data_IF_754906969843
#
_entry.id   IF_754906969843
#
_cell.length_a   1.000
_cell.length_b   1.000
_cell.length_c   1.000
_cell.angle_alpha   90.00
_cell.angle_beta   90.00
_cell.angle_gamma   90.00
#
_symmetry.space_group_name_H-M   'P 1'
#
loop_
_entity.id
_entity.type
_entity.pdbx_description
1 polymer ?
#
# COMPACT_ATOMS: atom_id res chain seq x y z
N UNK A 1 -16.41 28.81 -15.66
CA UNK A 1 -16.09 27.33 -15.84
C UNK A 1 -14.95 27.28 -14.67
N UNK A 2 -15.51 26.33 -13.45
CA UNK A 2 -14.52 26.25 -12.65
C UNK A 2 -13.68 25.09 -12.65
N UNK A 3 -12.44 25.17 -12.90
CA UNK A 3 -11.71 23.39 -13.52
C UNK A 3 -11.96 23.00 -12.30
N UNK A 4 -12.42 21.15 -12.55
CA UNK A 4 -12.33 20.13 -11.56
C UNK A 4 -11.13 19.77 -11.54
N UNK A 5 -10.50 20.22 -10.11
CA UNK A 5 -9.32 20.02 -9.47
C UNK A 5 -9.35 18.63 -9.31
N UNK A 6 -8.10 18.19 -9.52
CA UNK A 6 -7.90 16.63 -9.15
C UNK A 6 -7.86 16.07 -7.44
N UNK A 7 -8.90 15.41 -7.52
CA UNK A 7 -8.68 15.23 -6.00
C UNK A 7 -7.54 14.96 -4.81
N UNK A 8 -6.69 14.76 -5.62
CA UNK A 8 -5.14 14.61 -4.98
C UNK A 8 -4.23 16.05 -4.95
N UNK A 9 -5.32 16.85 -5.56
CA UNK A 9 -4.29 17.88 -5.56
C UNK A 9 -4.31 18.92 -4.02
N UNK A 10 -4.99 18.40 -3.19
CA UNK A 10 -4.97 19.09 -1.84
C UNK A 10 -4.30 18.14 -0.77
N UNK A 11 -4.02 17.39 -1.44
CA UNK A 11 -3.54 16.00 -0.11
C UNK A 11 -1.67 16.70 0.23
N UNK A 12 -1.37 17.32 1.31
CA UNK A 12 -0.10 17.90 0.71
C UNK A 12 0.22 17.89 2.45
N UNK A 13 -0.13 17.03 3.30
CA UNK A 13 -0.39 16.86 4.84
C UNK A 13 0.28 15.39 4.87
N UNK A 14 1.17 14.98 5.67
CA UNK A 14 1.79 13.94 6.40
C UNK A 14 0.46 12.96 6.78
N UNK A 15 -0.16 12.09 6.69
CA UNK A 15 -0.93 10.83 7.09
C UNK A 15 -0.50 10.34 7.89
N UNK A 16 -0.95 10.18 9.28
CA UNK A 16 -0.41 8.96 9.83
C UNK A 16 -0.84 7.22 9.19
N UNK A 17 -0.01 6.68 9.17
CA UNK A 17 0.08 5.13 8.85
C UNK A 17 -0.73 4.48 9.60
N UNK A 18 -1.19 3.30 9.60
CA UNK A 18 -1.76 2.22 9.92
C UNK A 18 -1.44 0.87 9.90
N UNK A 19 -0.93 0.17 10.69
CA UNK A 19 -0.80 -1.45 9.69
C UNK A 19 -1.39 -2.17 10.90
N UNK A 20 -2.58 -2.39 10.40
CA UNK A 20 -3.73 -3.56 10.97
C UNK A 20 -3.37 -4.90 10.58
N UNK A 21 -3.92 -5.90 11.75
CA UNK A 21 -4.42 -7.17 11.17
C UNK A 21 -5.47 -7.52 10.98
N UNK A 22 -5.72 -8.04 9.82
CA UNK A 22 -6.82 -8.56 9.55
C UNK A 22 -7.76 -9.70 9.55
N UNK A 23 -6.84 -10.68 9.89
CA UNK A 23 -6.20 -11.93 9.77
C UNK A 23 -5.37 -12.77 10.09
N UNK A 24 -5.15 -13.80 10.41
CA UNK A 24 -3.95 -14.57 11.09
C UNK A 24 -3.05 -14.39 9.39
N UNK A 25 -3.51 -14.19 8.15
CA UNK A 25 -2.43 -14.00 6.81
C UNK A 25 -2.57 -12.88 6.62
N UNK A 26 -3.79 -12.16 6.80
CA UNK A 26 -4.16 -10.66 6.53
C UNK A 26 -3.46 -9.46 7.20
N UNK A 27 -3.32 -8.61 6.16
CA UNK A 27 -2.80 -6.87 6.88
C UNK A 27 -3.43 -5.75 5.97
N UNK A 28 -3.66 -4.78 6.39
CA UNK A 28 -3.93 -3.77 6.09
C UNK A 28 -2.94 -2.78 6.12
N UNK A 29 -2.02 -2.17 5.05
CA UNK A 29 -1.45 -0.99 5.89
C UNK A 29 -2.19 0.56 4.69
N UNK A 30 -2.67 1.29 5.82
CA UNK A 30 -3.10 2.60 5.39
C UNK A 30 -3.23 3.88 5.67
N UNK A 31 -2.97 5.25 4.96
CA UNK A 31 -2.77 6.39 5.15
C UNK A 31 -4.28 7.57 5.42
N UNK A 32 -4.56 6.86 6.66
CA UNK A 32 -5.80 7.54 7.41
C UNK A 32 -6.85 6.99 6.13
N UNK A 33 -6.95 5.75 5.54
CA UNK A 33 -8.11 5.28 4.56
C UNK A 33 -7.59 5.31 3.45
N UNK A 34 -6.67 6.12 2.78
CA UNK A 34 -6.78 6.01 1.70
C UNK A 34 -4.96 7.08 1.60
N UNK A 35 -3.71 6.44 0.99
CA UNK A 35 -3.87 5.07 -0.19
C UNK A 35 -3.73 3.58 1.13
N UNK A 36 -4.33 2.56 0.55
CA UNK A 36 -4.41 1.55 1.35
C UNK A 36 -3.93 0.54 0.68
N UNK A 37 -2.58 -0.42 1.69
CA UNK A 37 -2.22 -1.65 0.50
C UNK A 37 -2.54 -2.80 1.31
N UNK A 38 -3.10 -3.82 0.50
CA UNK A 38 -3.21 -4.86 1.43
C UNK A 38 -2.12 -5.48 1.26
N UNK A 39 -2.13 -6.98 2.17
CA UNK A 39 -0.46 -7.84 2.74
C UNK A 39 -1.32 -8.87 2.89
N UNK A 40 -1.28 -10.01 2.15
CA UNK A 40 -1.14 -11.64 2.28
C UNK A 40 -0.25 -12.53 2.45
N UNK A 41 0.26 -12.98 3.62
CA UNK A 41 1.02 -13.74 3.71
C UNK A 41 0.80 -15.50 3.39
N UNK A 42 0.82 -16.01 2.26
CA UNK A 42 1.02 -17.19 2.44
C UNK A 42 2.05 -18.04 3.08
N UNK A 43 2.03 -19.38 3.08
CA UNK A 43 3.15 -20.31 2.80
C UNK A 43 4.24 -20.21 2.12
N UNK A 44 4.22 -20.00 1.13
CA UNK A 44 5.72 -19.62 0.42
C UNK A 44 6.04 -18.43 0.10
N UNK A 45 5.29 -17.71 0.43
CA UNK A 45 5.45 -16.19 0.12
C UNK A 45 4.80 -15.29 0.42
N UNK A 46 4.96 -13.90 0.00
CA UNK A 46 3.92 -12.49 0.59
C UNK A 46 3.21 -11.95 -1.44
N UNK A 47 1.91 -11.62 -1.27
CA UNK A 47 1.54 -10.58 -2.13
C UNK A 47 1.17 -9.66 -1.78
N UNK A 48 1.66 -8.37 -2.37
CA UNK A 48 1.09 -7.06 -2.30
C UNK A 48 -0.27 -6.64 -2.90
N UNK A 49 -1.01 -6.31 -2.33
CA UNK A 49 -2.44 -5.64 -3.49
C UNK A 49 -2.20 -3.79 -3.11
N UNK A 50 -1.97 -3.42 -4.04
CA UNK A 50 -1.46 -1.78 -4.85
C UNK A 50 -0.30 -1.39 -3.80
N UNK A 51 0.66 -0.76 -4.45
CA UNK A 51 2.07 -0.58 -4.29
C UNK A 51 2.35 1.03 -3.75
N UNK A 52 1.05 2.01 -3.48
CA UNK A 52 1.61 3.21 -3.01
C UNK A 52 1.70 3.97 -4.45
N UNK A 53 2.05 5.63 -3.96
CA UNK A 53 1.74 6.30 -5.06
C UNK A 53 3.55 6.80 -5.29
N UNK A 54 5.05 6.33 -4.80
CA UNK A 54 5.87 5.84 -4.65
C UNK A 54 6.44 5.07 -4.52
N UNK A 55 7.93 4.90 -4.73
CA UNK A 55 8.78 4.09 -4.89
C UNK A 55 9.31 3.99 -3.08
N UNK A 56 9.67 5.39 -2.69
CA UNK A 56 9.71 5.93 -1.22
C UNK A 56 8.55 5.58 -0.48
N UNK A 57 7.51 5.23 -0.33
CA UNK A 57 6.64 5.08 0.15
C UNK A 57 5.96 3.61 0.17
N UNK A 58 6.70 3.14 -0.57
CA UNK A 58 6.46 1.49 -1.15
C UNK A 58 7.65 0.99 0.19
N UNK A 59 8.66 1.22 0.36
CA UNK A 59 9.23 1.06 1.43
C UNK A 59 9.23 0.78 2.93
N UNK A 60 8.07 1.78 2.80
CA UNK A 60 7.45 1.64 4.44
C UNK A 60 5.97 0.03 4.15
N UNK A 61 5.70 -0.14 3.63
CA UNK A 61 4.74 -1.47 2.96
C UNK A 61 6.25 -2.46 3.09
N UNK A 62 7.39 -2.41 2.66
CA UNK A 62 8.22 -3.52 2.57
C UNK A 62 8.79 -4.03 3.91
N UNK A 63 9.02 -2.76 4.68
CA UNK A 63 9.72 -2.80 6.30
C UNK A 63 8.45 -3.11 7.28
N UNK A 64 6.90 -2.97 6.91
CA UNK A 64 6.35 -3.63 7.89
C UNK A 64 6.21 -4.95 7.42
N UNK A 65 5.94 -5.53 6.46
CA UNK A 65 6.13 -6.94 5.99
C UNK A 65 7.54 -7.72 6.87
N UNK A 66 8.34 -6.99 6.62
CA UNK A 66 9.58 -7.58 7.17
C UNK A 66 9.89 -7.59 8.47
N UNK A 67 9.13 -6.46 9.21
CA UNK A 67 8.75 -6.89 10.90
C UNK A 67 8.16 -8.23 11.31
N UNK A 68 7.59 -9.12 10.32
CA UNK A 68 6.26 -10.12 10.89
C UNK A 68 6.57 -11.58 9.69
N UNK A 69 7.38 -11.28 8.39
CA UNK A 69 8.09 -12.45 7.66
C UNK A 69 9.33 -12.10 7.20
N UNK A 70 9.96 -13.28 6.98
CA UNK A 70 11.38 -13.46 5.99
C UNK A 70 10.89 -13.98 4.71
N UNK A 71 9.38 -14.17 4.62
CA UNK A 71 9.12 -15.31 3.47
C UNK A 71 9.15 -14.29 2.18
N UNK A 72 10.26 -14.65 0.65
CA UNK A 72 9.96 -13.30 -0.39
C UNK A 72 8.71 -13.27 -0.52
N UNK A 73 8.49 -11.79 -0.79
CA UNK A 73 7.67 -10.81 -1.17
C UNK A 73 7.53 -11.60 -3.03
N UNK A 74 6.60 -12.24 -3.26
CA UNK A 74 6.87 -13.61 -4.74
C UNK A 74 5.52 -12.15 -5.53
N UNK A 75 4.80 -11.58 -5.27
CA UNK A 75 3.76 -11.19 -6.32
C UNK A 75 3.22 -9.74 -5.38
N UNK A 76 2.85 -8.75 -6.71
CA UNK A 76 2.56 -7.58 -6.90
C UNK A 76 0.99 -7.68 -7.85
N UNK A 77 -0.10 -7.32 -6.92
CA UNK A 77 -1.56 -7.44 -7.99
C UNK A 77 -1.71 -5.69 -7.70
N UNK A 78 -1.86 -5.18 -8.80
CA UNK A 78 -2.07 -3.72 -8.72
C UNK A 78 -3.69 -3.92 -9.66
N UNK A 79 -4.29 -2.93 -8.51
CA UNK A 79 -6.07 -3.36 -9.10
C UNK A 79 -6.40 -2.85 -9.71
N UNK A 80 -5.97 -1.43 -10.28
CA UNK A 80 -6.28 -0.36 -11.17
C UNK A 80 -4.83 0.87 -11.73
N UNK A 81 -5.02 1.34 -12.52
CA UNK A 81 -4.14 2.64 -13.12
C UNK A 81 -3.90 3.43 -12.48
N UNK A 82 -4.41 3.74 -11.00
CA UNK A 82 -4.48 5.24 -10.56
C UNK A 82 -3.00 5.39 -9.99
N UNK A 83 -2.18 6.68 -9.99
CA UNK A 83 -0.99 6.70 -9.46
C UNK A 83 -1.10 6.40 -8.40
N UNK A 84 -1.77 6.02 -7.03
CA UNK A 84 -1.72 6.08 -5.58
C UNK A 84 -1.70 4.20 -5.52
N UNK A 85 -2.00 3.57 -7.05
CA UNK A 85 -2.34 2.29 -6.58
C UNK A 85 -0.93 1.56 -7.65
N UNK A 86 -0.28 2.10 -8.60
CA UNK A 86 0.71 1.26 -9.27
C UNK A 86 1.62 2.33 -9.38
N UNK A 87 2.14 3.77 -8.46
CA UNK A 87 3.94 4.57 -8.91
C UNK A 87 4.23 4.04 -7.67
N UNK A 88 4.34 2.85 -6.89
CA UNK A 88 5.88 2.43 -6.35
C UNK A 88 5.59 0.75 -6.30
N UNK A 89 5.35 0.19 -7.37
CA UNK A 89 5.60 -0.99 -8.33
C UNK A 89 6.66 -1.18 -8.70
#
# INVERSE_FOLDING_TARGET
MTAKKFASQADLEEKKISWDKLSDNAYAYTAEGDPNTGVIIGDDGCMIIDATATPVAAQGVIRKIREITDKPIKYVVLTHYHAVRVLGA
#
